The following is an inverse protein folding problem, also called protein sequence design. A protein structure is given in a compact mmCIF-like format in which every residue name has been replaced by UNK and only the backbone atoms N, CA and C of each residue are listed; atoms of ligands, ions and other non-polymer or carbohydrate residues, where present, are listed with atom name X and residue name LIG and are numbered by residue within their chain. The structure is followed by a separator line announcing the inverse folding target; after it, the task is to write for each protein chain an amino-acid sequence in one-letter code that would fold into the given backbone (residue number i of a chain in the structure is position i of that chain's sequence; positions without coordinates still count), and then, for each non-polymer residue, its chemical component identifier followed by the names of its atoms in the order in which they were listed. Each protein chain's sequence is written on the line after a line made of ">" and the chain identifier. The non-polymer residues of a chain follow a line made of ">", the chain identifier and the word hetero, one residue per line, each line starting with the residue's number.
data_IF_159314559033
#
_entry.id   IF_159314559033
#
_cell.length_a   1.000
_cell.length_b   1.000
_cell.length_c   1.000
_cell.angle_alpha   90.00
_cell.angle_beta   90.00
_cell.angle_gamma   90.00
#
_symmetry.space_group_name_H-M   'P 1'
#
loop_
_entity.id
_entity.type
_entity.pdbx_description
1 polymer ?
#
# COMPACT_ATOMS: atom_id res chain seq x y z
N UNK A 1 -7.93 19.63 -26.14
CA UNK A 1 -8.01 18.83 -25.23
C UNK A 1 -6.14 18.56 -25.02
N UNK A 2 -5.90 19.39 -23.69
CA UNK A 2 -4.54 18.74 -23.18
C UNK A 2 -4.54 17.82 -23.46
N UNK A 3 -3.71 16.29 -23.35
CA UNK A 3 -3.10 15.48 -23.41
C UNK A 3 -2.26 15.29 -22.06
N UNK A 4 -3.21 15.23 -20.26
CA UNK A 4 -2.47 15.25 -19.68
C UNK A 4 -1.55 13.69 -19.86
N UNK A 5 -0.50 13.91 -19.40
CA UNK A 5 0.42 12.35 -19.57
C UNK A 5 -0.50 11.79 -18.08
N UNK A 6 -0.57 10.68 -19.42
CA UNK A 6 -1.29 9.31 -18.04
C UNK A 6 -0.34 8.96 -16.56
N UNK A 7 -0.55 8.89 -15.93
CA UNK A 7 0.27 8.04 -14.56
C UNK A 7 0.85 7.10 -14.60
N UNK A 8 0.15 5.89 -15.45
CA UNK A 8 0.80 5.65 -15.99
C UNK A 8 1.04 4.77 -17.67
N UNK A 9 1.98 3.96 -18.68
CA UNK A 9 2.85 4.23 -19.06
C UNK A 9 1.37 3.61 -19.96
N UNK A 10 1.00 3.53 -21.66
CA UNK A 10 -0.17 2.67 -22.39
C UNK A 10 0.01 1.88 -22.35
N UNK A 11 0.96 0.99 -22.31
CA UNK A 11 1.22 -0.57 -22.19
C UNK A 11 1.15 -1.35 -20.73
N UNK A 12 0.63 -0.31 -19.30
CA UNK A 12 0.44 -1.16 -18.53
C UNK A 12 -0.71 -1.44 -18.56
N UNK A 13 -1.00 -2.82 -17.99
CA UNK A 13 -2.50 -3.67 -17.69
C UNK A 13 -2.35 -3.61 -16.18
N UNK A 14 -1.48 -4.38 -16.14
CA UNK A 14 -1.72 -5.10 -14.08
C UNK A 14 -0.53 -4.09 -13.58
N UNK A 15 -1.00 -3.35 -12.38
CA UNK A 15 -0.46 -2.99 -11.12
C UNK A 15 -0.64 -4.02 -9.68
N UNK A 16 0.51 -4.34 -9.74
CA UNK A 16 0.66 -5.01 -8.07
C UNK A 16 0.94 -4.32 -7.10
N UNK A 17 -0.05 -4.42 -6.10
CA UNK A 17 0.21 -3.77 -4.62
C UNK A 17 0.98 -5.01 -3.69
N UNK A 18 2.43 -5.10 -3.09
CA UNK A 18 2.67 -6.14 -2.57
C UNK A 18 2.74 -4.89 -0.94
N UNK A 19 2.81 -5.87 0.13
CA UNK A 19 2.97 -5.46 1.38
C UNK A 19 2.41 -6.03 2.01
N UNK A 20 2.26 -5.52 4.01
CA UNK A 20 1.50 -6.27 4.90
C UNK A 20 0.21 -5.58 4.88
N UNK A 21 -0.43 -5.83 6.43
CA UNK A 21 -1.46 -5.56 6.58
C UNK A 21 -1.73 -4.30 6.31
N UNK A 22 -1.55 -3.22 6.05
CA UNK A 22 -1.79 -1.46 6.25
C UNK A 22 -2.43 -1.95 4.42
N UNK A 23 -1.25 -2.29 3.98
CA UNK A 23 -1.90 -3.24 2.04
C UNK A 23 -2.65 -4.14 2.48
N UNK A 24 -3.25 -4.82 2.68
CA UNK A 24 -4.08 -5.47 2.72
C UNK A 24 -5.56 -4.68 3.30
N UNK A 25 -5.82 -3.64 3.78
CA UNK A 25 -5.96 -3.11 3.83
C UNK A 25 -7.00 -2.38 2.66
N UNK A 26 -5.65 -1.80 2.66
CA UNK A 26 -5.84 -1.42 1.00
C UNK A 26 -7.04 -0.24 0.21
N UNK A 27 -7.41 0.80 1.33
CA UNK A 27 -8.02 1.32 1.31
C UNK A 27 -7.45 2.81 0.09
N UNK A 28 -6.15 2.64 0.28
CA UNK A 28 -5.25 3.93 -0.78
C UNK A 28 -5.47 3.31 -1.99
N UNK A 29 -5.16 1.69 -1.79
CA UNK A 29 -5.73 1.53 -3.26
C UNK A 29 -6.87 1.42 -4.10
N UNK A 30 -7.74 1.26 -3.35
CA UNK A 30 -9.20 1.73 -4.06
C UNK A 30 -9.03 3.27 -4.21
N UNK A 31 -8.76 4.27 -3.61
CA UNK A 31 -8.90 5.52 -3.94
C UNK A 31 -7.51 5.93 -5.46
N UNK A 32 -6.69 4.91 -5.79
CA UNK A 32 -5.68 5.13 -6.85
C UNK A 32 -6.56 4.70 -7.65
N UNK A 33 -6.98 3.70 -7.83
CA UNK A 33 -7.67 2.98 -8.86
C UNK A 33 -9.16 4.02 -9.48
N UNK A 34 -9.92 4.57 -7.94
CA UNK A 34 -10.71 5.13 -8.57
C UNK A 34 -10.40 6.23 -9.41
N UNK A 35 -9.73 7.23 -8.76
CA UNK A 35 -8.73 8.30 -9.07
C UNK A 35 -8.74 8.18 -10.68
N UNK A 36 -8.21 6.61 -11.02
CA UNK A 36 -7.60 6.56 -12.51
C UNK A 36 -9.02 6.13 -13.54
N UNK A 37 -9.34 5.25 -12.89
CA UNK A 37 -10.67 4.95 -13.62
C UNK A 37 -11.44 6.02 -13.89
N UNK A 38 -11.80 7.40 -13.14
CA UNK A 38 -12.72 8.54 -13.18
C UNK A 38 -12.04 9.36 -14.45
N UNK A 39 -10.61 9.77 -14.08
CA UNK A 39 -9.75 10.77 -14.40
C UNK A 39 -9.70 10.06 -16.21
N UNK A 40 -9.18 8.66 -15.91
CA UNK A 40 -8.82 8.42 -17.23
C UNK A 40 -9.47 6.65 -17.73
N UNK A 41 -10.83 6.79 -18.28
CA UNK A 41 -11.51 6.15 -18.10
C UNK A 41 -10.95 5.28 -19.58
N UNK A 42 -10.55 5.19 -20.09
CA UNK A 42 -9.24 4.84 -21.81
C UNK A 42 -8.38 3.69 -21.41
N UNK A 43 -7.74 4.02 -19.96
CA UNK A 43 -7.14 3.32 -19.58
C UNK A 43 -7.66 2.01 -19.06
N UNK A 44 -7.16 1.32 -19.20
CA UNK A 44 -8.02 0.04 -18.42
C UNK A 44 -6.59 -0.76 -17.86
N UNK A 45 -6.52 -0.84 -16.31
CA UNK A 45 -5.81 -1.21 -15.83
C UNK A 45 -6.51 -2.12 -14.27
N UNK A 46 -5.46 -3.60 -14.60
CA UNK A 46 -6.07 -4.02 -13.07
C UNK A 46 -5.01 -3.73 -11.85
N UNK A 47 -6.07 -3.56 -10.92
CA UNK A 47 -5.20 -3.14 -9.73
C UNK A 47 -5.44 -4.36 -8.79
N UNK A 48 -3.98 -4.88 -8.20
CA UNK A 48 -4.33 -5.95 -7.50
C UNK A 48 -3.52 -6.12 -6.47
N UNK A 49 -4.25 -6.08 -5.37
CA UNK A 49 -3.62 -5.89 -4.04
C UNK A 49 -3.44 -7.50 -3.37
N UNK A 50 -1.96 -7.58 -3.08
CA UNK A 50 -1.43 -8.85 -2.68
C UNK A 50 -0.82 -8.48 -1.26
N UNK A 51 -1.35 -7.70 -0.63
CA UNK A 51 -1.24 -7.31 0.86
C UNK A 51 -1.65 -8.98 1.70
N UNK A 52 -0.68 -9.02 2.63
CA UNK A 52 -0.69 -10.40 3.60
C UNK A 52 -0.69 -9.69 5.23
N UNK A 53 -1.16 -9.75 6.05
CA UNK A 53 -1.42 -8.92 7.49
C UNK A 53 -0.20 -9.55 7.88
N UNK A 54 0.88 -9.06 8.72
CA UNK A 54 1.84 -9.20 9.63
C UNK A 54 3.16 -9.72 8.71
N UNK A 55 3.13 -9.28 7.82
CA UNK A 55 4.01 -10.48 6.79
C UNK A 55 5.17 -8.61 6.86
N UNK A 56 6.37 -9.60 6.74
CA UNK A 56 7.53 -8.76 6.70
C UNK A 56 8.67 -9.63 5.49
N UNK A 57 9.26 -8.11 4.76
CA UNK A 57 10.50 -8.73 3.97
C UNK A 57 11.46 -9.31 4.42
N UNK A 58 12.04 -8.60 5.64
CA UNK A 58 12.86 -9.42 5.90
C UNK A 58 13.27 -10.71 6.45
N UNK A 59 12.43 -11.58 6.72
CA UNK A 59 12.00 -12.85 7.44
C UNK A 59 12.11 -12.81 8.66
N UNK A 60 12.06 -12.05 9.38
CA UNK A 60 11.85 -12.26 10.59
C UNK A 60 10.30 -12.52 11.28
N UNK A 61 10.70 -12.90 12.28
CA UNK A 61 9.64 -12.77 13.54
C UNK A 61 9.89 -13.29 15.11
N UNK A 62 9.30 -12.03 15.88
CA UNK A 62 9.52 -12.11 16.84
C UNK A 62 9.06 -13.42 17.93
N UNK A 63 9.51 -13.72 18.77
CA UNK A 63 9.02 -15.40 19.95
C UNK A 63 7.78 -14.87 20.23
N UNK A 64 7.04 -15.70 20.16
CA UNK A 64 5.46 -15.70 20.86
C UNK A 64 4.94 -14.30 20.36
N UNK A 65 4.69 -14.33 18.43
CA UNK A 65 4.56 -13.68 17.60
C UNK A 65 2.72 -14.11 17.24
N UNK A 66 1.64 -13.68 17.72
CA UNK A 66 0.00 -13.84 17.04
C UNK A 66 -0.24 -15.30 18.52
N UNK A 67 0.64 -14.49 19.70
CA UNK A 67 0.10 -15.42 21.38
C UNK A 67 1.12 -16.77 21.33
N UNK A 68 2.01 -17.32 20.51
CA UNK A 68 2.53 -17.96 19.94
C UNK A 68 1.91 -19.12 18.54
N UNK A 69 0.93 -18.50 17.80
CA UNK A 69 0.22 -19.20 17.30
C UNK A 69 0.64 -19.68 16.16
N UNK A 70 1.32 -18.62 15.33
CA UNK A 70 2.59 -18.81 14.05
C UNK A 70 3.66 -17.86 14.26
N UNK A 71 4.92 -17.99 13.05
CA UNK A 71 5.37 -17.15 12.96
C UNK A 71 4.72 -15.74 12.17
N UNK A 72 5.71 -14.74 12.26
CA UNK A 72 4.76 -13.12 10.82
C UNK A 72 5.12 -14.46 9.33
N UNK A 73 4.39 -14.18 8.39
CA UNK A 73 4.56 -14.22 7.22
C UNK A 73 5.80 -13.82 6.70
N UNK A 74 6.52 -14.79 5.90
CA UNK A 74 7.52 -14.27 5.67
C UNK A 74 7.37 -13.86 3.66
N UNK A 75 7.47 -12.84 3.00
CA UNK A 75 7.28 -12.51 1.91
C UNK A 75 7.90 -13.83 0.78
N UNK A 76 9.20 -14.04 0.92
CA UNK A 76 10.14 -15.30 0.64
C UNK A 76 9.59 -16.41 0.34
N UNK A 77 8.58 -16.79 1.10
CA UNK A 77 7.72 -18.33 0.88
C UNK A 77 6.74 -18.14 -0.01
N UNK A 78 6.23 -16.89 -0.86
CA UNK A 78 4.68 -16.95 -1.94
C UNK A 78 5.45 -15.97 -3.06
N UNK A 79 6.35 -15.09 -2.85
CA UNK A 79 6.83 -14.64 -4.06
C UNK A 79 7.03 -14.72 -5.12
N UNK A 80 7.50 -15.89 -5.64
CA UNK A 80 7.31 -16.66 -7.02
C UNK A 80 6.02 -16.94 -7.17
N UNK A 81 5.16 -17.40 -6.95
CA UNK A 81 3.78 -18.16 -7.15
C UNK A 81 3.26 -16.64 -7.40
N UNK A 82 3.31 -15.62 -6.46
CA UNK A 82 2.23 -14.25 -6.54
C UNK A 82 3.03 -13.90 -8.26
N UNK A 83 4.48 -13.79 -8.30
CA UNK A 83 4.88 -13.22 -9.54
C UNK A 83 4.01 -13.95 -10.84
N UNK A 84 4.82 -15.12 -10.61
CA UNK A 84 3.68 -16.14 -11.90
C UNK A 84 2.41 -16.21 -12.11
N UNK A 85 1.85 -15.97 -10.95
CA UNK A 85 0.07 -15.68 -10.74
C UNK A 85 -0.35 -14.48 -11.68
N UNK A 86 0.28 -13.18 -10.92
CA UNK A 86 -0.32 -11.90 -11.75
C UNK A 86 0.42 -11.40 -12.73
N UNK A 87 1.66 -11.47 -12.65
CA UNK A 87 2.27 -11.26 -13.99
C UNK A 87 2.27 -9.84 -14.46
N UNK A 88 2.55 -9.04 -13.41
CA UNK A 88 2.67 -7.53 -13.50
C UNK A 88 3.11 -6.64 -14.35
N UNK A 89 2.46 -5.67 -14.75
CA UNK A 89 3.60 -4.86 -15.57
C UNK A 89 4.57 -3.52 -14.86
N UNK A 90 3.70 -3.27 -13.65
CA UNK A 90 4.51 -2.56 -12.75
C UNK A 90 4.29 -2.90 -10.81
N UNK A 91 5.09 -2.72 -10.33
CA UNK A 91 4.89 -3.45 -8.75
C UNK A 91 5.00 -2.17 -7.92
N UNK A 92 3.98 -1.76 -6.89
CA UNK A 92 4.63 -1.25 -5.42
C UNK A 92 4.72 -1.79 -4.40
N UNK A 93 5.60 -1.92 -3.48
CA UNK A 93 6.12 -2.65 -2.85
C UNK A 93 6.35 -1.89 -0.89
N UNK A 94 4.76 -2.42 -0.32
CA UNK A 94 5.32 -1.45 0.91
C UNK A 94 5.40 -2.31 2.15
N UNK A 95 7.26 -2.30 2.61
CA UNK A 95 7.30 -2.84 3.60
C UNK A 95 7.93 -2.29 4.45
N UNK A 96 8.14 -2.74 5.84
CA UNK A 96 9.01 -1.85 7.12
C UNK A 96 8.09 -1.92 8.26
N UNK A 97 6.97 -1.70 8.31
CA UNK A 97 6.26 -1.76 9.49
C UNK A 97 6.25 -2.68 10.26
N UNK A 98 6.48 -4.12 9.57
CA UNK A 98 6.75 -5.04 10.57
C UNK A 98 8.04 -5.75 11.49
N UNK A 99 9.43 -5.14 9.96
CA UNK A 99 10.48 -5.91 9.84
C UNK A 99 11.35 -5.69 11.18
N UNK A 100 10.97 -4.47 11.69
CA UNK A 100 11.92 -3.94 13.06
C UNK A 100 11.19 -4.29 14.28
N UNK A 101 10.23 -5.39 14.46
CA UNK A 101 9.42 -5.84 15.09
C UNK A 101 9.10 -5.60 15.99
N UNK A 102 8.76 -4.16 16.20
CA UNK A 102 7.78 -2.84 17.18
C UNK A 102 9.36 -3.10 18.19
N UNK A 103 10.53 -2.92 18.07
CA UNK A 103 11.46 -3.09 19.20
C UNK A 103 11.98 -2.11 18.62
N UNK A 104 13.00 -1.17 19.51
CA UNK A 104 13.71 -0.43 19.20
C UNK A 104 14.76 -0.89 18.04
N UNK A 105 15.41 0.50 17.77
CA UNK A 105 16.48 0.57 16.69
C UNK A 105 17.98 -0.57 16.73
N UNK A 106 17.71 -1.80 15.78
CA UNK A 106 18.97 -2.55 15.93
C UNK A 106 19.59 -2.70 14.47
N UNK A 107 20.79 -2.75 14.45
CA UNK A 107 21.87 -2.77 13.11
C UNK A 107 21.53 -4.06 12.33
N UNK A 108 21.31 -5.07 13.17
CA UNK A 108 20.91 -6.64 12.86
C UNK A 108 19.87 -6.76 12.19
N UNK A 109 18.37 -6.34 12.41
CA UNK A 109 17.21 -6.33 11.98
C UNK A 109 16.71 -4.90 10.82
N UNK A 110 17.81 -3.87 10.94
CA UNK A 110 17.95 -2.75 10.08
C UNK A 110 18.57 -3.69 8.75
N UNK A 111 20.05 -4.52 9.10
CA UNK A 111 20.05 -4.95 8.09
C UNK A 111 19.51 -5.97 7.24
N UNK A 112 18.62 -6.85 7.65
CA UNK A 112 17.92 -8.19 7.29
C UNK A 112 16.39 -7.29 6.48
N UNK A 113 16.10 -6.30 6.78
CA UNK A 113 15.24 -5.04 6.44
C UNK A 113 15.68 -4.96 5.02
N UNK A 114 17.66 -4.35 4.74
CA UNK A 114 17.68 -3.92 3.35
C UNK A 114 18.13 -5.33 2.96
N UNK A 115 18.66 -6.32 3.37
CA UNK A 115 18.87 -7.48 2.80
C UNK A 115 17.05 -7.98 1.84
N UNK A 116 16.14 -7.38 2.75
CA UNK A 116 15.07 -8.44 1.97
C UNK A 116 14.37 -7.43 1.15
N UNK A 117 14.66 -6.03 1.22
CA UNK A 117 14.29 -5.26 -0.03
C UNK A 117 15.00 -5.11 -1.08
N UNK A 118 16.18 -5.36 -1.46
CA UNK A 118 17.14 -5.74 -1.90
C UNK A 118 16.89 -6.68 -3.09
N UNK A 119 16.36 -8.03 -2.47
CA UNK A 119 15.90 -9.18 -2.72
C UNK A 119 14.69 -8.97 -3.52
N UNK A 120 14.01 -8.40 -2.97
CA UNK A 120 12.33 -8.22 -3.74
C UNK A 120 12.74 -7.23 -5.04
N UNK A 121 13.92 -6.67 -4.73
CA UNK A 121 14.32 -5.63 -5.96
C UNK A 121 14.56 -6.20 -6.82
N UNK A 122 16.08 -7.08 -6.93
CA UNK A 122 16.47 -8.18 -7.62
C UNK A 122 15.44 -9.10 -8.17
N UNK A 123 14.28 -9.11 -7.69
CA UNK A 123 13.86 -10.64 -8.29
C UNK A 123 12.67 -10.33 -9.54
N UNK A 124 11.85 -8.80 -9.05
CA UNK A 124 11.37 -8.25 -10.48
C UNK A 124 12.33 -7.91 -11.18
N UNK A 125 13.45 -6.83 -10.91
CA UNK A 125 14.59 -6.19 -12.29
C UNK A 125 14.77 -7.58 -12.82
N UNK A 126 15.29 -8.80 -12.67
CA UNK A 126 15.92 -9.64 -13.01
C UNK A 126 14.81 -10.41 -14.32
N UNK A 127 13.49 -10.21 -13.88
CA UNK A 127 12.39 -10.01 -14.82
C UNK A 127 12.11 -9.36 -15.98
N UNK A 128 12.86 -8.03 -15.73
CA UNK A 128 12.30 -7.10 -16.36
C UNK A 128 11.13 -6.06 -15.66
N UNK A 129 10.91 -6.55 -14.97
CA UNK A 129 9.19 -6.33 -14.14
C UNK A 129 9.36 -4.64 -13.68
N UNK A 130 9.08 -3.54 -13.76
CA UNK A 130 8.90 -2.09 -12.89
C UNK A 130 9.00 -2.11 -11.70
N UNK A 131 9.63 -2.12 -10.46
CA UNK A 131 9.19 -1.79 -8.93
C UNK A 131 9.67 -0.68 -8.35
N UNK A 132 8.54 -0.19 -7.77
CA UNK A 132 8.96 1.15 -7.38
C UNK A 132 8.17 0.99 -5.66
N UNK A 133 9.41 0.93 -4.79
CA UNK A 133 9.36 0.89 -3.17
C UNK A 133 8.38 2.00 -2.84
N UNK A 134 7.52 1.83 -1.57
CA UNK A 134 6.95 2.78 -0.66
C UNK A 134 7.70 2.51 0.14
N UNK A 135 7.67 3.81 0.87
CA UNK A 135 8.41 4.47 2.33
C UNK A 135 7.56 3.52 3.19
N UNK A 136 7.69 2.90 4.25
CA UNK A 136 6.62 2.47 5.28
C UNK A 136 5.91 3.69 6.20
N UNK A 137 4.54 3.43 6.20
CA UNK A 137 3.32 4.21 6.81
C UNK A 137 4.03 4.73 8.07
N UNK A 138 3.99 5.88 8.80
CA UNK A 138 4.24 6.48 10.32
C UNK A 138 3.63 5.60 11.35
N UNK A 139 4.94 5.39 12.44
CA UNK A 139 4.48 4.54 13.57
C UNK A 139 4.18 5.58 14.49
N UNK A 140 2.93 5.19 15.42
CA UNK A 140 2.32 6.29 15.79
C UNK A 140 2.02 6.01 17.24
N UNK A 141 3.86 6.44 18.10
CA UNK A 141 4.13 5.56 19.27
C UNK A 141 2.97 6.08 20.60
N UNK A 142 2.46 7.12 20.11
CA UNK A 142 1.19 7.89 21.79
C UNK A 142 0.41 6.57 21.28
N UNK A 143 -0.39 6.10 20.35
CA UNK A 143 -1.16 5.09 20.41
C UNK A 143 -0.99 3.75 20.11
N UNK A 144 0.49 3.35 19.21
CA UNK A 144 0.40 1.82 19.72
C UNK A 144 1.68 1.40 20.82
N UNK A 145 2.06 2.12 21.61
CA UNK A 145 2.61 2.19 22.80
C UNK A 145 4.15 1.82 22.86
N UNK A 146 4.70 1.25 21.61
CA UNK A 146 5.98 0.62 21.65
C UNK A 146 6.99 1.92 21.61
N UNK A 147 7.78 2.44 22.52
CA UNK A 147 8.40 3.69 22.47
C UNK A 147 9.60 3.33 21.43
N UNK A 148 10.32 4.77 20.94
CA UNK A 148 11.20 4.26 19.83
C UNK A 148 11.34 3.65 18.33
N UNK A 149 10.15 3.30 18.16
CA UNK A 149 9.53 2.32 16.91
C UNK A 149 9.49 3.51 15.89
N UNK A 150 9.07 4.77 16.14
CA UNK A 150 8.59 5.81 15.19
C UNK A 150 10.36 5.70 13.89
N UNK A 151 11.09 6.21 14.99
CA UNK A 151 12.25 6.23 14.78
C UNK A 151 12.89 4.95 13.87
N UNK A 152 12.06 4.29 14.23
CA UNK A 152 13.05 3.05 13.13
C UNK A 152 12.17 3.05 12.25
N UNK A 153 11.12 3.68 11.95
CA UNK A 153 10.72 3.60 10.43
C UNK A 153 11.02 4.99 10.17
N UNK A 154 11.55 5.86 10.47
CA UNK A 154 12.37 7.23 9.70
C UNK A 154 13.63 6.47 9.54
N UNK A 155 14.54 5.44 9.82
CA UNK A 155 15.77 5.32 9.36
C UNK A 155 15.36 4.78 8.04
N UNK A 156 14.57 3.64 8.12
CA UNK A 156 14.46 2.52 7.36
C UNK A 156 13.57 3.02 5.88
N UNK A 157 12.71 4.22 5.97
CA UNK A 157 12.06 5.13 4.87
C UNK A 157 13.44 6.79 4.22
N UNK A 158 14.32 6.86 5.20
CA UNK A 158 15.88 7.31 5.04
C UNK A 158 16.85 6.38 3.94
N UNK A 159 16.81 5.26 4.03
CA UNK A 159 17.44 4.64 3.88
C UNK A 159 16.75 4.06 2.51
N UNK A 160 15.29 4.01 2.14
CA UNK A 160 15.04 3.71 1.08
C UNK A 160 14.99 4.78 -0.03
N UNK A 161 14.66 6.04 0.50
CA UNK A 161 14.78 6.92 -0.34
C UNK A 161 16.37 7.70 -0.74
N UNK A 162 17.08 7.01 0.08
CA UNK A 162 19.08 7.06 -0.43
C UNK A 162 19.04 5.87 -1.54
N UNK A 163 18.10 5.05 -1.92
CA UNK A 163 18.55 4.48 -3.07
C UNK A 163 17.97 4.48 -4.73
N UNK A 164 17.44 5.60 -4.46
CA UNK A 164 17.14 7.09 -5.51
C UNK A 164 18.67 7.31 -6.21
N UNK A 165 19.45 7.47 -4.89
CA UNK A 165 20.84 8.61 -5.65
C UNK A 165 21.83 7.13 -5.72
N UNK A 166 21.72 5.96 -4.77
CA UNK A 166 22.26 5.54 -4.69
C UNK A 166 22.64 4.15 -5.24
N UNK A 167 21.44 3.65 -6.21
CA UNK A 167 20.92 2.51 -7.07
C UNK A 167 20.18 2.87 -8.20
N UNK A 168 19.97 4.28 -8.20
CA UNK A 168 18.87 4.64 -9.11
C UNK A 168 17.39 3.91 -9.18
N UNK A 169 17.01 3.35 -7.80
CA UNK A 169 15.91 2.94 -7.72
C UNK A 169 14.92 3.73 -8.07
N UNK A 170 13.91 3.65 -7.93
CA UNK A 170 12.45 4.48 -7.83
C UNK A 170 11.89 3.82 -6.65
N UNK A 171 11.39 5.34 -5.74
CA UNK A 171 11.17 5.31 -4.61
C UNK A 171 9.56 6.27 -4.36
N UNK A 172 8.49 5.89 -4.09
CA UNK A 172 7.48 7.17 -3.34
C UNK A 172 7.69 7.25 -2.25
N UNK A 173 7.61 8.50 -1.44
CA UNK A 173 7.64 8.66 -0.37
C UNK A 173 6.19 8.79 0.23
N UNK A 174 5.65 7.61 0.97
CA UNK A 174 4.35 7.41 2.02
C UNK A 174 4.66 8.50 3.49
N UNK A 175 6.35 8.31 3.38
CA UNK A 175 6.24 8.21 5.33
C UNK A 175 6.43 10.11 5.47
N UNK A 176 7.13 10.57 5.13
CA UNK A 176 6.91 11.86 5.57
C UNK A 176 5.66 12.75 5.23
N UNK A 177 5.30 12.33 4.52
CA UNK A 177 3.73 13.13 4.10
C UNK A 177 2.84 12.69 5.14
N UNK A 178 2.98 11.76 5.60
CA UNK A 178 2.43 11.37 6.96
C UNK A 178 2.73 11.87 8.02
N UNK A 179 4.14 11.68 8.42
CA UNK A 179 4.63 12.57 9.58
C UNK A 179 4.59 14.01 9.75
N UNK A 180 4.73 14.39 8.93
CA UNK A 180 4.23 16.26 8.57
C UNK A 180 2.89 16.01 8.79
N UNK A 181 1.85 15.42 8.18
CA UNK A 181 0.13 16.09 8.86
C UNK A 181 -0.08 15.39 10.08
N UNK A 182 0.41 14.48 10.90
CA UNK A 182 0.27 13.86 12.15
C UNK A 182 1.00 15.12 13.21
N UNK A 183 1.95 15.39 13.00
CA UNK A 183 2.62 16.55 13.56
C UNK A 183 1.77 17.77 13.95
N UNK A 184 1.84 18.31 12.75
CA UNK A 184 0.74 19.68 11.76
C UNK A 184 -0.38 19.63 12.88
N UNK A 185 -1.34 18.42 12.69
CA UNK A 185 -2.69 18.18 13.20
C UNK A 185 -2.34 18.46 15.19
N UNK A 186 -1.48 17.92 15.49
CA UNK A 186 -0.64 17.80 17.05
C UNK A 186 -0.62 18.75 17.23
N UNK A 187 0.31 19.48 16.90
CA UNK A 187 0.83 20.64 17.33
C UNK A 187 -0.92 22.45 17.83
N UNK A 188 -1.73 21.96 16.54
CA UNK A 188 -2.54 22.23 17.03
C UNK A 188 -3.61 22.06 18.23
N UNK A 189 -4.12 20.56 17.95
CA UNK A 189 -4.55 20.04 19.16
C UNK A 189 -4.16 20.29 20.58
N UNK A 190 -2.65 20.84 20.49
CA UNK A 190 -1.64 20.68 22.21
C UNK A 190 -1.89 22.17 22.13
N UNK A 191 -2.23 23.64 21.25
CA UNK A 191 -2.60 24.82 21.30
C UNK A 191 -4.02 25.08 21.63
N UNK A 192 -4.86 24.13 21.33
CA UNK A 192 -5.86 23.81 22.15
C UNK A 192 -6.91 23.11 23.29
N UNK A 193 -5.61 22.27 23.64
CA UNK A 193 -5.63 22.08 24.59
C UNK A 193 -6.43 20.63 24.80
N UNK A 194 -6.49 19.77 24.05
CA UNK A 194 -7.49 18.50 23.28
C UNK A 194 -7.21 17.67 22.88
N UNK A 195 -7.30 16.40 22.97
CA UNK A 195 -6.94 15.14 23.01
C UNK A 195 -6.15 15.09 21.57
N UNK A 196 -4.69 14.54 21.32
CA UNK A 196 -3.86 14.57 20.37
C UNK A 196 -4.65 13.42 18.71
N UNK A 197 -4.50 14.20 17.64
CA UNK A 197 -5.11 13.95 16.37
C UNK A 197 -3.82 12.36 16.71
N UNK A 198 -4.50 11.43 15.41
CA UNK A 198 -3.97 10.61 15.46
C UNK A 198 -4.44 10.16 13.57
N UNK A 199 -3.71 9.65 12.97
CA UNK A 199 -3.85 8.85 11.86
C UNK A 199 -4.49 7.33 11.55
N UNK A 200 -3.72 6.41 13.01
CA UNK A 200 -3.68 5.29 13.31
C UNK A 200 -4.37 5.25 14.84
N UNK A 201 -5.82 4.61 15.29
CA UNK A 201 -6.15 4.40 16.26
C UNK A 201 -5.04 3.60 17.66
N UNK A 202 -4.59 2.07 16.90
CA UNK A 202 -3.45 1.50 16.82
C UNK A 202 -2.27 2.01 16.89
N UNK A 203 -1.99 2.90 16.56
CA UNK A 203 -1.00 3.28 16.00
C UNK A 203 0.04 2.63 14.79
N UNK A 204 -1.08 1.95 14.26
CA UNK A 204 0.14 0.95 12.87
C UNK A 204 -1.15 1.03 11.74
N UNK A 205 -2.27 1.28 11.92
CA UNK A 205 -3.41 0.45 11.01
C UNK A 205 -4.03 2.32 10.40
N UNK A 206 -3.54 3.03 9.18
CA UNK A 206 -4.15 4.19 9.38
C UNK A 206 -5.96 4.00 8.73
N UNK A 207 -6.36 4.99 9.51
CA UNK A 207 -7.90 5.07 9.19
C UNK A 207 -8.02 5.79 7.20
N UNK A 208 -9.02 6.50 6.98
CA UNK A 208 -9.34 6.87 5.64
C UNK A 208 -8.21 8.40 5.79
N UNK A 209 -8.36 9.09 6.31
CA UNK A 209 -7.51 10.31 6.17
C UNK A 209 -5.89 9.78 5.86
N UNK A 210 -5.32 8.82 6.61
CA UNK A 210 -4.21 8.22 6.42
C UNK A 210 -3.61 7.16 4.95
N UNK A 211 -4.72 6.73 5.03
CA UNK A 211 -5.05 6.19 3.64
C UNK A 211 -4.70 7.05 2.42
N UNK A 212 -5.65 8.48 2.44
CA UNK A 212 -5.76 9.06 1.01
C UNK A 212 -4.39 9.97 1.13
N UNK A 213 -3.74 10.25 2.32
CA UNK A 213 -2.27 10.77 2.33
C UNK A 213 -1.57 9.97 1.92
N UNK A 214 -1.47 8.48 1.94
CA UNK A 214 -0.92 7.48 1.07
C UNK A 214 -0.90 7.41 -0.21
N UNK A 215 -2.54 7.63 -0.98
CA UNK A 215 -2.89 7.37 -1.94
C UNK A 215 -2.48 9.04 -2.50
N UNK A 216 -2.58 10.07 -2.16
CA UNK A 216 -2.20 11.21 -2.63
C UNK A 216 -0.43 11.24 -2.88
N UNK A 217 0.15 10.72 -1.81
CA UNK A 217 1.50 10.82 -1.88
C UNK A 217 2.03 10.25 -3.30
N UNK A 218 1.75 8.82 -3.71
CA UNK A 218 1.81 8.20 -4.60
C UNK A 218 0.97 8.78 -6.19
N UNK A 219 0.00 9.50 -5.92
CA UNK A 219 -0.55 9.63 -7.01
C UNK A 219 0.08 11.33 -7.91
N UNK A 220 0.85 11.97 -6.22
CA UNK A 220 2.01 13.14 -6.72
C UNK A 220 3.10 12.46 -7.35
N UNK A 221 3.52 11.41 -6.98
CA UNK A 221 4.92 10.76 -7.22
C UNK A 221 4.45 10.29 -9.10
N UNK A 222 3.56 9.38 -9.36
CA UNK A 222 2.85 9.18 -10.73
C UNK A 222 2.54 10.35 -11.42
N UNK A 223 2.83 11.96 -11.36
CA UNK A 223 2.94 13.27 -11.82
C UNK A 223 1.62 13.79 -11.71
N UNK A 224 0.46 13.15 -10.74
CA UNK A 224 -0.76 13.97 -11.08
C UNK A 224 -1.02 14.95 -9.93
N UNK A 225 -0.54 16.47 -10.32
CA UNK A 225 -0.30 17.82 -9.20
C UNK A 225 -1.31 18.30 -9.46
N UNK A 226 -2.29 17.84 -9.80
CA UNK A 226 -3.64 18.23 -9.53
C UNK A 226 -4.33 17.67 -8.40
N UNK A 227 -4.13 16.50 -7.86
CA UNK A 227 -4.50 15.89 -6.18
C UNK A 227 -3.57 16.92 -5.33
N UNK A 228 -2.88 17.47 -5.36
CA UNK A 228 -2.21 18.26 -4.37
C UNK A 228 -2.84 18.80 -3.55
N UNK A 229 -3.76 19.65 -3.91
CA UNK A 229 -4.80 20.58 -3.28
C UNK A 229 -6.08 20.11 -2.90
N UNK A 230 -6.34 18.44 -3.13
CA UNK A 230 -7.72 17.69 -2.75
C UNK A 230 -7.46 16.84 -1.20
N UNK A 231 -8.72 17.53 -0.23
CA UNK A 231 -8.40 16.84 0.72
C UNK A 231 -8.83 15.37 1.02
N UNK A 232 -9.52 14.52 0.17
CA UNK A 232 -9.99 13.60 0.01
C UNK A 232 -10.06 12.64 -1.16
N UNK A 233 -10.33 11.73 -1.73
CA UNK A 233 -10.66 11.09 -3.21
C UNK A 233 -11.60 11.92 -3.77
N UNK A 234 -12.77 11.95 -3.18
CA UNK A 234 -14.09 12.87 -3.44
C UNK A 234 -13.69 14.36 -4.12
N UNK A 235 -12.83 14.62 -3.56
CA UNK A 235 -12.24 15.97 -3.37
C UNK A 235 -11.66 16.21 -4.81
N UNK A 236 -10.72 15.39 -5.03
CA UNK A 236 -9.80 14.99 -5.84
C UNK A 236 -9.95 14.47 -7.70
N UNK A 237 -11.65 14.28 -7.16
CA UNK A 237 -12.42 13.56 -8.98
C UNK A 237 -13.52 15.07 -9.12
N UNK A 238 -13.84 14.96 -10.24
CA UNK A 238 -15.10 15.79 -10.68
C UNK A 238 -16.60 14.82 -11.28
N UNK A 239 -16.36 13.36 -11.34
CA UNK A 239 -17.15 12.73 -11.64
C UNK A 239 -18.61 12.88 -10.37
N UNK A 240 -20.15 12.94 -11.26
CA UNK A 240 -21.38 13.02 -10.38
C UNK A 240 -21.39 12.58 -9.63
N UNK A 241 -21.15 10.42 -10.48
CA UNK A 241 -21.46 9.43 -9.45
C UNK A 241 -20.13 8.94 -8.74
N UNK A 242 -19.20 9.95 -8.24
CA UNK A 242 -18.14 9.62 -7.65
C UNK A 242 -18.11 8.54 -6.21
N UNK A 243 -19.43 8.44 -5.40
CA UNK A 243 -19.26 8.50 -3.93
C UNK A 243 -20.23 6.85 -4.56
N UNK A 244 -20.70 6.68 -5.42
CA UNK A 244 -21.43 5.01 -6.06
C UNK A 244 -19.83 4.34 -6.62
N UNK A 245 -19.39 4.96 -7.46
CA UNK A 245 -18.00 4.44 -8.23
C UNK A 245 -16.93 3.99 -6.89
N UNK A 246 -16.80 5.16 -6.39
CA UNK A 246 -16.03 4.71 -5.27
C UNK A 246 -16.26 3.41 -4.54
N UNK A 247 -17.55 3.03 -3.74
CA UNK A 247 -17.73 2.13 -3.21
C UNK A 247 -17.77 0.93 -4.23
N UNK A 248 -18.52 0.49 -5.17
CA UNK A 248 -18.21 -0.38 -6.15
C UNK A 248 -16.61 -0.75 -6.35
N UNK A 249 -15.82 0.24 -6.43
CA UNK A 249 -14.54 0.03 -6.52
C UNK A 249 -14.03 -0.91 -5.08
N UNK A 250 -14.18 -0.52 -4.18
CA UNK A 250 -14.39 -0.87 -2.88
C UNK A 250 -14.68 -2.71 -2.51
N UNK A 251 -15.67 -2.43 -3.07
CA UNK A 251 -16.40 -4.00 -2.65
C UNK A 251 -15.99 -4.98 -3.43
N UNK A 252 -15.20 -4.26 -5.08
CA UNK A 252 -14.20 -5.22 -6.07
C UNK A 252 -13.11 -5.67 -5.09
N UNK A 253 -12.46 -4.40 -4.70
CA UNK A 253 -11.02 -4.79 -4.19
C UNK A 253 -11.21 -5.68 -2.98
N UNK A 254 -12.06 -5.87 -2.19
CA UNK A 254 -12.62 -6.36 -0.84
C UNK A 254 -12.44 -7.72 -1.58
N UNK A 255 -13.10 -8.51 -2.40
CA UNK A 255 -13.41 -9.15 -3.11
C UNK A 255 -12.39 -10.26 -3.48
N UNK A 256 -11.67 -9.51 -4.09
CA UNK A 256 -10.70 -9.42 -5.29
C UNK A 256 -9.52 -9.75 -4.09
N UNK A 257 -8.45 -8.88 -3.45
CA UNK A 257 -7.69 -9.58 -2.57
C UNK A 257 -7.72 -10.63 -1.69
N UNK A 258 -9.08 -11.12 -1.14
CA UNK A 258 -8.59 -12.26 -0.65
C UNK A 258 -9.08 -13.76 -1.81
N UNK A 259 -9.37 -13.30 -2.88
CA UNK A 259 -9.32 -14.42 -4.06
C UNK A 259 -7.96 -14.51 -4.23
N UNK A 260 -7.13 -13.55 -4.82
CA UNK A 260 -5.97 -13.56 -5.21
C UNK A 260 -4.60 -14.03 -4.21
N UNK A 261 -5.43 -13.59 -2.66
CA UNK A 261 -4.24 -14.37 -1.76
C UNK A 261 -4.54 -15.81 -1.66
N UNK A 262 -5.40 -16.30 -1.86
CA UNK A 262 -6.20 -17.62 -1.84
C UNK A 262 -4.93 -18.45 -3.27
N UNK A 263 -5.62 -17.90 -4.07
CA UNK A 263 -4.89 -18.29 -5.43
C UNK A 263 -3.42 -18.47 -4.99
N UNK A 264 -2.80 -17.58 -4.82
CA UNK A 264 -1.31 -17.18 -4.28
C UNK A 264 -0.56 -18.23 -3.24
N UNK A 265 -1.62 -18.41 -2.29
CA UNK A 265 -1.24 -19.50 -1.45
C UNK A 265 -0.67 -18.76 -0.20
N UNK A 266 -0.38 -18.98 0.96
CA UNK A 266 0.24 -18.27 1.90
C UNK A 266 0.11 -19.23 3.18
N UNK A 267 1.32 -19.34 3.60
CA UNK A 267 1.26 -19.96 5.03
C UNK A 267 0.36 -19.82 6.56
N UNK A 268 -0.16 -18.40 6.71
CA UNK A 268 -1.07 -17.37 7.37
C UNK A 268 -2.40 -18.03 7.73
N UNK A 269 -2.42 -18.24 9.01
CA UNK A 269 -3.38 -18.60 9.03
C UNK A 269 -4.97 -17.20 8.93
N UNK A 270 -5.65 -17.56 8.39
CA UNK A 270 -6.81 -16.77 7.96
C UNK A 270 -7.95 -16.98 6.90
N UNK A 271 -9.07 -16.27 6.83
CA UNK A 271 -9.99 -16.92 6.35
C UNK A 271 -10.16 -16.76 4.62
N UNK A 272 -9.85 -17.84 3.84
CA UNK A 272 -10.18 -17.97 2.89
C UNK A 272 -11.51 -17.12 2.28
N UNK A 273 -10.64 -16.67 0.44
CA UNK A 273 -11.62 -15.78 0.13
C UNK A 273 -11.91 -16.57 -1.20
N UNK A 274 -13.20 -16.65 -2.13
CA UNK A 274 -13.50 -17.44 -3.11
C UNK A 274 -12.37 -17.92 -3.93
N UNK A 275 -13.00 -19.04 -4.82
CA UNK A 275 -11.90 -19.45 -5.69
C UNK A 275 -11.76 -18.13 -6.85
N UNK A 276 -10.32 -18.20 -7.32
CA UNK A 276 -10.34 -16.54 -8.39
C UNK A 276 -11.02 -16.95 -9.32
N UNK A 277 -11.47 -17.85 -9.94
CA UNK A 277 -12.82 -17.99 -11.39
C UNK A 277 -14.00 -17.71 -10.79
N UNK A 278 -14.34 -18.31 -9.62
CA UNK A 278 -15.82 -17.29 -9.03
C UNK A 278 -15.89 -16.02 -8.66
N UNK A 279 -14.90 -15.49 -7.88
CA UNK A 279 -14.41 -14.29 -8.04
C UNK A 279 -14.10 -13.15 -8.58
N UNK A 280 -13.75 -13.71 -10.02
CA UNK A 280 -13.63 -12.96 -11.04
C UNK A 280 -15.22 -12.91 -11.93
N UNK A 281 -15.68 -14.16 -11.64
CA UNK A 281 -17.45 -13.70 -12.65
C UNK A 281 -17.75 -12.60 -11.19
N UNK A 282 -17.79 -12.63 -10.42
CA UNK A 282 -18.62 -11.66 -9.43
C UNK A 282 -17.60 -10.31 -9.56
N UNK A 283 -16.95 -10.49 -9.96
CA UNK A 283 -16.28 -8.46 -10.04
C UNK A 283 -16.41 -8.44 -11.52
N UNK A 284 -17.11 -9.20 -12.62
CA UNK A 284 -17.10 -8.70 -13.69
C UNK A 284 -18.59 -8.30 -13.81
N UNK A 285 -19.57 -8.68 -12.74
CA UNK A 285 -21.26 -8.19 -11.98
C UNK A 285 -20.71 -6.31 -11.92
N UNK A 286 -19.84 -6.58 -10.88
CA UNK A 286 -19.56 -5.27 -10.53
C UNK A 286 -18.95 -4.47 -11.35
N UNK A 287 -17.73 -4.71 -12.54
CA UNK A 287 -17.31 -3.90 -13.44
C UNK A 287 -18.62 -3.47 -14.52
N UNK A 288 -19.52 -4.14 -14.92
CA UNK A 288 -20.69 -3.48 -15.51
C UNK A 288 -21.55 -2.94 -14.74
N UNK A 289 -21.75 -2.87 -13.38
CA UNK A 289 -22.17 -1.71 -12.63
C UNK A 289 -21.32 -0.53 -12.69
N UNK A 290 -20.27 -0.74 -12.31
CA UNK A 290 -19.21 0.64 -12.95
C UNK A 290 -19.20 1.22 -14.17
N UNK A 291 -18.74 0.63 -15.35
CA UNK A 291 -19.45 1.34 -16.76
C UNK A 291 -20.94 1.53 -17.01
N UNK A 292 -21.71 1.28 -16.53
CA UNK A 292 -23.21 1.81 -16.12
C UNK A 292 -23.32 3.19 -15.91
N UNK A 293 -22.62 3.14 -14.63
CA UNK A 293 -22.35 4.57 -14.24
C UNK A 293 -21.33 5.53 -15.13
N UNK A 294 -20.42 4.65 -15.41
CA UNK A 294 -19.37 5.90 -16.06
C UNK A 294 -19.54 6.38 -17.20
N UNK A 295 -21.03 5.57 -17.60
CA UNK A 295 -21.61 6.57 -19.07
C UNK A 295 -22.23 7.54 -18.76
#
# INVERSE_FOLDING_TARGET
>A
MSSFAQPFSAGTKKVLFLGNSITYAGQYIVDIEAYCMMNYPGQKIEFINMGLPSETVSGLSEAGHAGGKFPRPDLHERLDRVMALTKPDLVFACYGMNDGLYMPFDNVRFQKFKDGISWLHDKYAAKGIRIVHLTPPVYDELRGGKKGYSEVLDKYSDWLLGQKKAKNWEVADLHYPMKKYLEAHRKVDAALNINGFYLAADGVHPGETGHWIMAKALLLYLGEKKVSTAADLPGAVTHSKKYELIKLIAQKQDLMKDAWLTAAGHKRPMKKGLPLEEATIKAAEIDEQISSLMK
#
